data_IF_342319959568
#
_entry.id   IF_342319959568
#
_cell.length_a   1.000
_cell.length_b   1.000
_cell.length_c   1.000
_cell.angle_alpha   90.00
_cell.angle_beta   90.00
_cell.angle_gamma   90.00
#
_symmetry.space_group_name_H-M   'P 1'
#
loop_
_entity.id
_entity.type
_entity.pdbx_description
1 polymer ?
#
# COMPACT_ATOMS: atom_id res chain seq x y z
N UNK A 1 -28.55 9.19 4.24
CA UNK A 1 -29.09 10.15 4.58
C UNK A 1 -29.37 11.35 3.86
N UNK A 2 -30.75 11.25 4.17
CA UNK A 2 -31.46 12.10 3.46
C UNK A 2 -31.09 12.70 1.95
N UNK A 3 -32.01 12.42 0.75
CA UNK A 3 -32.16 13.10 -0.27
C UNK A 3 -33.11 13.89 0.12
N UNK A 4 -32.32 15.17 -0.79
CA UNK A 4 -33.04 16.83 -0.68
C UNK A 4 -33.80 15.93 -2.08
N UNK A 5 -35.35 16.52 -2.07
CA UNK A 5 -36.32 16.17 -3.29
C UNK A 5 -35.88 18.09 -3.88
N UNK A 6 -36.05 18.07 -4.74
CA UNK A 6 -36.20 19.35 -5.49
C UNK A 6 -37.10 18.98 -6.88
N UNK A 7 -38.14 19.95 -6.41
CA UNK A 7 -39.42 19.44 -7.52
C UNK A 7 -39.27 21.27 -8.30
N UNK A 8 -38.81 20.50 -9.51
CA UNK A 8 -38.45 22.09 -10.79
C UNK A 8 -39.79 22.14 -11.44
N UNK A 9 -41.24 22.64 -11.37
CA UNK A 9 -42.59 22.99 -12.17
C UNK A 9 -41.89 23.98 -13.13
N UNK A 10 -41.95 23.57 -14.40
CA UNK A 10 -41.55 24.16 -15.68
C UNK A 10 -40.90 25.64 -15.90
N UNK A 11 -39.90 25.64 -16.88
CA UNK A 11 -39.85 26.57 -17.95
C UNK A 11 -39.00 26.16 -19.29
N UNK A 12 -40.15 26.17 -20.60
CA UNK A 12 -39.80 25.43 -21.65
C UNK A 12 -38.37 26.28 -22.01
N UNK A 13 -37.12 25.94 -22.01
CA UNK A 13 -36.05 26.49 -22.34
C UNK A 13 -34.63 25.71 -22.31
N UNK A 14 -34.43 25.24 -23.83
CA UNK A 14 -32.87 24.93 -23.96
C UNK A 14 -32.41 23.47 -22.95
N UNK A 15 -32.51 22.36 -22.80
CA UNK A 15 -31.82 21.23 -22.55
C UNK A 15 -30.41 20.83 -22.73
N UNK A 16 -29.90 22.25 -21.87
CA UNK A 16 -28.18 21.32 -21.67
C UNK A 16 -29.23 20.49 -20.31
N UNK A 17 -29.06 18.96 -20.65
CA UNK A 17 -28.85 18.34 -20.14
C UNK A 17 -27.51 18.14 -19.05
N UNK A 18 -27.68 18.56 -18.39
CA UNK A 18 -26.42 18.36 -17.05
C UNK A 18 -26.03 17.53 -17.86
N UNK A 19 -24.82 17.43 -18.24
CA UNK A 19 -23.65 16.41 -18.58
C UNK A 19 -22.96 16.50 -17.24
N UNK A 20 -23.16 16.81 -15.70
CA UNK A 20 -22.45 15.95 -15.28
C UNK A 20 -22.21 14.97 -15.23
N UNK A 21 -21.17 14.59 -16.16
CA UNK A 21 -20.16 14.07 -16.19
C UNK A 21 -19.64 13.34 -15.08
N UNK A 22 -19.76 12.80 -14.11
CA UNK A 22 -18.97 12.36 -12.54
C UNK A 22 -17.73 12.28 -13.13
N UNK A 23 -17.22 13.11 -12.51
CA UNK A 23 -15.53 13.11 -12.21
C UNK A 23 -15.66 12.07 -10.80
N UNK A 24 -15.28 11.55 -11.14
CA UNK A 24 -15.09 10.44 -10.04
C UNK A 24 -13.57 10.45 -10.05
N UNK A 25 -13.45 11.02 -8.76
CA UNK A 25 -12.42 11.42 -8.31
C UNK A 25 -11.44 10.76 -8.30
N UNK A 26 -10.41 10.19 -9.52
CA UNK A 26 -9.55 9.38 -10.03
C UNK A 26 -8.62 9.67 -9.08
N UNK A 27 -8.13 8.33 -8.42
CA UNK A 27 -7.01 7.79 -7.09
C UNK A 27 -6.08 7.85 -8.32
N UNK A 28 -4.70 8.36 -8.37
CA UNK A 28 -3.24 8.45 -8.95
C UNK A 28 -2.23 8.39 -8.47
N UNK A 29 -2.57 8.11 -6.94
CA UNK A 29 -1.73 8.66 -5.38
C UNK A 29 -1.34 6.79 -5.26
N UNK A 30 0.41 6.78 -5.36
CA UNK A 30 0.85 5.75 -4.82
C UNK A 30 0.73 5.28 -3.55
N UNK A 31 0.39 4.52 -2.98
CA UNK A 31 0.47 3.74 -1.10
C UNK A 31 1.79 4.19 -0.65
N UNK A 32 2.51 4.68 0.08
CA UNK A 32 3.53 4.75 0.85
C UNK A 32 3.86 3.07 2.08
N UNK A 33 4.51 2.74 1.61
CA UNK A 33 5.19 1.25 3.13
C UNK A 33 5.95 2.00 3.95
N UNK A 34 5.88 1.87 4.81
CA UNK A 34 7.32 2.38 5.92
C UNK A 34 7.69 0.88 6.56
N UNK A 35 8.93 0.36 6.96
CA UNK A 35 9.24 -0.82 7.75
C UNK A 35 9.62 -0.14 9.35
N UNK A 36 9.07 -1.31 10.35
CA UNK A 36 9.07 -1.03 11.88
C UNK A 36 10.78 -1.56 11.84
N UNK A 37 11.48 -1.07 12.49
CA UNK A 37 12.49 -1.72 12.80
C UNK A 37 14.14 -1.10 11.48
N UNK A 38 15.43 -1.72 12.57
CA UNK A 38 16.46 -1.24 10.96
C UNK A 38 16.43 -2.38 9.95
N UNK A 39 17.01 -1.80 9.07
CA UNK A 39 17.76 -2.44 7.60
C UNK A 39 19.27 -1.37 7.62
N UNK A 40 20.29 -2.30 7.92
CA UNK A 40 20.14 -4.67 7.75
C UNK A 40 19.51 -4.46 9.19
N UNK A 41 18.95 -6.08 9.38
CA UNK A 41 18.89 -6.59 10.05
C UNK A 41 19.67 -7.78 10.69
N UNK A 42 20.60 -7.76 12.05
CA UNK A 42 21.43 -8.49 12.35
C UNK A 42 20.61 -10.06 13.12
N UNK A 43 21.47 -11.19 12.08
CA UNK A 43 20.24 -12.48 12.83
C UNK A 43 21.21 -13.43 13.26
N UNK A 44 21.67 -14.44 14.35
CA UNK A 44 22.46 -14.91 14.34
C UNK A 44 21.86 -16.19 13.81
N UNK A 45 23.19 -16.86 12.84
CA UNK A 45 22.93 -18.69 12.62
C UNK A 45 22.34 -19.46 12.87
N UNK A 46 21.37 -20.29 12.33
CA UNK A 46 20.57 -21.45 12.85
C UNK A 46 19.32 -20.83 13.53
N UNK A 47 19.28 -19.35 13.95
CA UNK A 47 18.38 -18.69 14.83
C UNK A 47 16.95 -18.52 14.09
N UNK A 48 15.73 -18.03 14.73
CA UNK A 48 14.29 -17.78 14.04
C UNK A 48 15.06 -16.37 13.50
N UNK A 49 14.75 -15.90 12.60
CA UNK A 49 14.25 -14.64 11.65
C UNK A 49 12.77 -14.27 12.74
N UNK A 50 12.54 -13.17 13.11
CA UNK A 50 11.60 -12.76 13.32
C UNK A 50 10.90 -11.22 12.58
N UNK A 51 10.19 -10.83 11.71
CA UNK A 51 9.56 -9.82 11.15
C UNK A 51 9.24 -8.60 12.08
N UNK A 52 10.10 -7.61 11.78
CA UNK A 52 9.67 -6.58 12.81
C UNK A 52 8.83 -5.91 12.38
N UNK A 53 8.02 -5.72 11.66
CA UNK A 53 6.98 -5.40 11.34
C UNK A 53 6.91 -3.93 9.93
N UNK A 54 5.78 -3.78 9.54
CA UNK A 54 5.53 -2.66 8.40
C UNK A 54 3.96 -2.59 8.24
N UNK A 55 3.80 -0.79 7.77
CA UNK A 55 2.67 -0.29 7.49
C UNK A 55 2.51 -0.21 5.76
N UNK A 56 1.34 -0.41 5.41
CA UNK A 56 0.91 0.40 4.56
C UNK A 56 0.09 1.43 4.07
N UNK A 57 0.27 2.95 3.98
CA UNK A 57 -0.98 3.72 3.83
C UNK A 57 -1.03 4.31 2.66
N UNK A 58 -2.23 4.56 1.95
CA UNK A 58 -2.79 5.10 0.74
C UNK A 58 -3.24 6.81 1.29
N UNK A 59 -3.66 7.29 0.68
CA UNK A 59 -4.41 8.78 0.72
C UNK A 59 -6.37 8.44 0.70
N UNK A 60 -6.14 7.69 -0.24
CA UNK A 60 -7.80 7.26 -0.08
C UNK A 60 -8.45 6.19 0.23
N UNK A 61 -7.37 4.71 0.10
CA UNK A 61 -7.77 3.74 0.75
C UNK A 61 -7.37 3.71 2.13
N UNK A 62 -6.64 4.54 2.65
CA UNK A 62 -6.31 4.66 4.18
C UNK A 62 -5.11 3.12 4.31
N UNK A 63 -5.38 2.49 5.33
CA UNK A 63 -3.88 1.52 5.72
C UNK A 63 -4.46 0.50 4.83
N UNK A 64 -3.53 -0.07 4.24
CA UNK A 64 -4.06 -1.14 3.28
C UNK A 64 -2.58 -2.31 3.71
N UNK A 65 -2.13 -2.00 4.56
CA UNK A 65 -0.96 -2.86 5.23
C UNK A 65 -1.06 -4.58 4.95
N UNK A 66 -2.65 -5.01 5.43
CA UNK A 66 -2.78 -6.67 5.31
C UNK A 66 -2.90 -6.94 3.82
N UNK A 67 -2.65 -6.06 3.00
CA UNK A 67 -2.62 -6.18 1.34
C UNK A 67 -1.20 -6.15 0.88
N UNK A 68 -0.09 -5.98 1.63
CA UNK A 68 1.39 -6.16 1.33
C UNK A 68 1.38 -7.46 0.60
N UNK A 69 2.66 -7.50 -0.44
CA UNK A 69 3.03 -8.87 -0.45
C UNK A 69 4.82 -8.88 -0.33
N UNK A 70 4.95 -9.69 0.51
CA UNK A 70 6.33 -10.01 0.61
C UNK A 70 6.85 -10.99 0.07
N UNK A 71 8.63 -10.66 -0.42
CA UNK A 71 9.05 -11.78 -1.09
C UNK A 71 10.07 -12.06 -0.25
N UNK A 72 10.95 -13.44 0.53
CA UNK A 72 12.41 -13.46 1.00
C UNK A 72 12.57 -14.45 0.64
N UNK A 73 13.93 -14.38 0.52
CA UNK A 73 15.05 -15.20 0.71
C UNK A 73 15.79 -16.13 1.89
N UNK A 74 15.71 -15.32 3.35
CA UNK A 74 16.60 -15.01 3.96
C UNK A 74 16.52 -16.98 4.81
N UNK A 75 17.58 -16.90 4.69
CA UNK A 75 17.86 -18.53 4.62
C UNK A 75 19.15 -18.35 6.55
N UNK A 76 18.44 -18.73 7.63
CA UNK A 76 19.42 -18.22 8.72
C UNK A 76 20.51 -19.85 8.84
N UNK A 77 20.10 -20.53 8.03
CA UNK A 77 21.50 -21.94 8.21
C UNK A 77 22.53 -21.48 7.82
N UNK A 78 22.88 -20.39 6.91
CA UNK A 78 23.76 -20.01 5.93
C UNK A 78 24.26 -18.65 6.14
N UNK A 79 25.48 -18.01 7.05
CA UNK A 79 25.69 -17.06 6.85
C UNK A 79 26.27 -16.10 5.61
N UNK A 80 25.18 -14.54 5.70
CA UNK A 80 25.28 -13.89 4.14
C UNK A 80 24.18 -12.89 4.30
N UNK A 81 24.51 -11.65 3.17
CA UNK A 81 22.90 -11.09 2.82
C UNK A 81 21.83 -11.33 2.60
N UNK A 82 20.78 -11.44 2.66
CA UNK A 82 19.32 -11.52 2.36
C UNK A 82 18.14 -10.38 2.29
N UNK A 83 17.56 -10.30 1.31
CA UNK A 83 16.79 -9.17 0.93
C UNK A 83 15.42 -9.95 0.71
N UNK A 84 13.93 -8.73 1.89
CA UNK A 84 13.29 -9.02 1.80
C UNK A 84 12.64 -7.77 1.14
N UNK A 85 11.65 -8.08 -0.01
CA UNK A 85 11.04 -7.30 -0.35
C UNK A 85 9.38 -6.65 -0.82
N UNK A 86 8.93 -5.64 0.00
CA UNK A 86 7.43 -5.38 0.36
C UNK A 86 6.82 -4.68 -1.00
N UNK A 87 5.52 -4.97 -1.45
CA UNK A 87 5.24 -4.79 -2.75
C UNK A 87 3.71 -4.33 -2.09
N UNK A 88 2.62 -3.60 -2.34
CA UNK A 88 1.07 -3.23 -2.12
C UNK A 88 1.01 -2.58 -3.66
N UNK A 89 -0.38 -3.09 -4.44
CA UNK A 89 -0.91 -2.28 -5.10
C UNK A 89 -2.75 -2.08 -4.50
N UNK A 90 -3.17 -0.40 -4.17
CA UNK A 90 -4.00 0.25 -4.02
C UNK A 90 -5.47 -0.39 -4.84
N UNK A 91 -6.45 0.13 -4.71
CA UNK A 91 -7.67 -0.64 -5.23
C UNK A 91 -7.37 -0.05 -6.91
N UNK A 92 -6.91 1.46 -6.93
CA UNK A 92 -7.02 2.02 -8.27
C UNK A 92 -6.08 1.69 -9.23
N UNK A 93 -5.14 0.40 -8.76
CA UNK A 93 -4.15 0.24 -9.48
C UNK A 93 -2.73 0.53 -9.50
N UNK A 94 -2.52 1.87 -8.57
CA UNK A 94 -0.93 2.54 -8.30
C UNK A 94 -0.53 1.92 -7.11
N UNK A 95 0.96 1.26 -7.70
CA UNK A 95 2.06 0.52 -7.11
C UNK A 95 3.06 1.59 -6.16
N UNK A 96 3.19 0.72 -5.02
CA UNK A 96 4.08 1.25 -3.98
C UNK A 96 5.35 1.56 -4.58
N UNK A 97 6.20 2.06 -4.30
CA UNK A 97 7.75 1.77 -4.24
C UNK A 97 7.85 0.67 -3.48
N UNK A 98 8.63 -0.37 -4.02
CA UNK A 98 9.34 -1.34 -3.59
C UNK A 98 10.14 -0.88 -2.40
N UNK A 99 9.86 -1.34 -1.49
CA UNK A 99 10.64 -1.62 -0.32
C UNK A 99 11.20 -2.39 0.40
N UNK A 100 12.87 -2.46 0.42
CA UNK A 100 13.50 -3.83 0.58
C UNK A 100 14.40 -3.76 2.62
N UNK A 101 13.94 -4.54 3.03
CA UNK A 101 14.78 -5.01 4.13
C UNK A 101 16.32 -5.76 3.79
N UNK A 102 17.49 -5.45 4.48
CA UNK A 102 18.22 -6.23 4.24
C UNK A 102 18.36 -7.37 5.86
N UNK A 103 19.00 -8.52 5.16
CA UNK A 103 18.86 -9.52 6.67
C UNK A 103 20.22 -9.58 6.48
N UNK A 104 20.98 -9.63 7.54
CA UNK A 104 22.82 -10.55 7.83
C UNK A 104 22.71 -11.15 8.80
N UNK A 105 23.01 -12.70 8.45
CA UNK A 105 22.96 -13.68 9.05
C UNK A 105 24.56 -13.87 9.28
N UNK A 106 24.90 -14.07 10.69
CA UNK A 106 26.14 -13.99 11.22
C UNK A 106 26.28 -14.72 12.86
N UNK A 107 27.48 -15.89 12.52
CA UNK A 107 27.85 -15.84 13.79
C UNK A 107 28.14 -14.96 14.69
N UNK A 108 28.02 -15.13 15.95
CA UNK A 108 28.40 -14.41 17.05
C UNK A 108 29.12 -15.09 17.86
#
# INVERSE_FOLDING_TARGET
>A
MIMKKLVILGIIGLSLLFAYCGKEDKDEIAPIITLDGASPQYVAKDSIYIEPGYTAIDDIDGDITDLVKIKSNVNTAIEGSYQRTYNVIDKSGNSAEEVKREVIVMIF
#
